data_IF_501643341292
#
_entry.id   IF_501643341292
#
_cell.length_a   1.000
_cell.length_b   1.000
_cell.length_c   1.000
_cell.angle_alpha   90.00
_cell.angle_beta   90.00
_cell.angle_gamma   90.00
#
_symmetry.space_group_name_H-M   'P 1'
#
loop_
_entity.id
_entity.type
_entity.pdbx_description
1 polymer ?
#
# COMPACT_ATOMS: atom_id res chain seq x y z
N UNK A 1 -27.16 21.11 -7.07
CA UNK A 1 -26.36 20.06 -7.00
C UNK A 1 -25.39 19.94 -6.19
N UNK A 2 -24.80 18.86 -5.09
CA UNK A 2 -23.40 19.73 -4.77
C UNK A 2 -22.43 19.05 -5.56
N UNK A 3 -21.68 19.63 -5.87
CA UNK A 3 -20.47 18.92 -6.89
C UNK A 3 -19.47 18.29 -5.94
N UNK A 4 -19.75 16.97 -5.51
CA UNK A 4 -19.05 16.42 -4.24
C UNK A 4 -18.00 15.37 -5.09
N UNK A 5 -16.81 15.07 -4.90
CA UNK A 5 -16.10 14.34 -5.99
C UNK A 5 -16.43 12.34 -5.88
N UNK A 6 -15.65 12.36 -6.70
CA UNK A 6 -15.64 10.84 -7.12
C UNK A 6 -15.59 9.78 -6.05
N UNK A 7 -14.74 10.44 -5.14
CA UNK A 7 -14.67 9.57 -3.69
C UNK A 7 -15.44 9.49 -2.75
N UNK A 8 -15.81 10.55 -2.16
CA UNK A 8 -16.62 11.34 -1.62
C UNK A 8 -18.20 10.14 -1.98
N UNK A 9 -18.48 10.20 -3.61
CA UNK A 9 -19.81 9.43 -4.00
C UNK A 9 -18.87 8.27 -3.43
N UNK A 10 -18.37 7.93 -3.73
CA UNK A 10 -17.66 6.07 -3.41
C UNK A 10 -18.41 5.43 -1.82
N UNK A 11 -17.48 6.61 -1.08
CA UNK A 11 -17.78 6.41 0.33
C UNK A 11 -19.39 6.39 0.81
N UNK A 12 -20.41 7.41 0.32
CA UNK A 12 -21.23 7.42 0.48
C UNK A 12 -22.13 6.10 -0.20
N UNK A 13 -22.16 5.49 -1.20
CA UNK A 13 -22.77 4.66 -1.83
C UNK A 13 -21.85 3.21 -0.82
N UNK A 14 -20.79 2.99 -0.20
CA UNK A 14 -20.51 2.19 1.09
C UNK A 14 -21.03 2.22 2.31
N UNK A 15 -21.63 3.60 2.52
CA UNK A 15 -22.29 3.56 3.69
C UNK A 15 -21.28 4.28 4.46
N UNK A 16 -19.80 4.89 3.91
CA UNK A 16 -18.60 4.85 5.23
C UNK A 16 -18.82 6.21 5.25
N UNK A 17 -18.85 6.63 6.56
CA UNK A 17 -18.35 8.42 7.39
C UNK A 17 -17.62 8.34 7.92
N UNK A 18 -16.96 9.49 8.71
CA UNK A 18 -16.30 9.91 9.93
C UNK A 18 -14.68 9.01 10.12
N UNK A 19 -14.65 8.58 11.00
CA UNK A 19 -13.06 7.77 10.88
C UNK A 19 -13.35 6.75 9.66
N UNK A 20 -14.22 5.68 9.32
CA UNK A 20 -14.37 5.13 8.40
C UNK A 20 -13.87 5.53 7.33
N UNK A 21 -14.25 6.80 6.82
CA UNK A 21 -13.72 7.18 5.40
C UNK A 21 -11.78 7.38 5.64
N UNK A 22 -11.32 7.96 6.46
CA UNK A 22 -10.36 8.05 7.45
C UNK A 22 -9.11 7.12 7.32
N UNK A 23 -9.57 6.08 7.78
CA UNK A 23 -8.98 4.47 7.78
C UNK A 23 -8.93 4.22 6.71
N UNK A 24 -9.84 4.35 5.59
CA UNK A 24 -9.81 3.54 3.74
C UNK A 24 -8.80 4.52 3.26
N UNK A 25 -7.81 3.27 3.02
CA UNK A 25 -6.48 4.74 2.23
C UNK A 25 -6.62 5.24 0.41
N UNK A 26 -7.93 3.94 -0.13
CA UNK A 26 -8.48 4.47 -1.49
C UNK A 26 -9.75 5.94 -1.28
N UNK A 27 -10.11 5.99 -0.32
CA UNK A 27 -11.40 6.93 0.37
C UNK A 27 -10.37 8.12 0.92
N UNK A 28 -9.15 7.80 1.58
CA UNK A 28 -8.81 9.05 2.85
C UNK A 28 -8.15 10.18 1.52
N UNK A 29 -8.55 10.92 1.71
CA UNK A 29 -7.42 12.54 0.90
C UNK A 29 -7.02 13.04 2.36
N UNK A 30 -7.38 12.78 3.22
CA UNK A 30 -6.36 13.60 4.19
C UNK A 30 -6.88 15.18 4.53
N UNK A 31 -5.97 16.06 4.62
CA UNK A 31 -6.19 17.73 4.91
C UNK A 31 -6.48 18.01 3.63
N UNK A 32 -6.96 17.15 2.31
CA UNK A 32 -7.65 17.36 1.34
C UNK A 32 -9.11 17.46 0.50
N UNK A 33 -9.66 16.60 1.65
CA UNK A 33 -11.48 17.01 1.32
C UNK A 33 -11.85 18.16 1.60
N UNK A 34 -12.72 18.44 0.33
CA UNK A 34 -12.67 20.17 0.23
C UNK A 34 -13.90 20.31 1.93
N UNK A 35 -14.47 21.29 1.78
CA UNK A 35 -15.07 22.08 2.82
C UNK A 35 -16.85 21.16 3.01
N UNK A 36 -17.23 20.99 1.30
CA UNK A 36 -18.30 20.28 1.01
C UNK A 36 -18.29 18.50 1.18
N UNK A 37 -17.24 18.20 1.25
CA UNK A 37 -16.85 16.92 1.42
C UNK A 37 -16.88 16.69 2.97
N UNK A 38 -16.26 17.69 3.33
CA UNK A 38 -16.30 17.23 5.01
C UNK A 38 -17.46 17.38 5.47
N UNK A 39 -18.20 18.01 5.47
CA UNK A 39 -19.73 18.05 5.75
C UNK A 39 -20.56 16.95 5.55
N UNK A 40 -20.54 16.77 3.90
CA UNK A 40 -20.88 15.28 3.32
C UNK A 40 -20.62 13.89 3.80
N UNK A 41 -19.36 13.97 4.16
CA UNK A 41 -19.08 13.22 5.01
C UNK A 41 -19.15 12.54 6.35
N UNK A 42 -19.01 13.61 7.42
CA UNK A 42 -19.14 14.18 8.32
C UNK A 42 -17.57 14.13 9.10
N UNK A 43 -17.11 14.49 8.59
CA UNK A 43 -15.30 14.78 9.10
C UNK A 43 -14.99 16.13 9.59
N UNK A 44 -15.60 17.40 9.67
CA UNK A 44 -15.43 18.22 10.44
C UNK A 44 -15.14 18.12 11.67
N UNK A 45 -14.56 18.72 12.42
CA UNK A 45 -13.62 18.45 13.99
C UNK A 45 -12.42 17.31 13.55
N UNK A 46 -12.62 16.70 12.63
CA UNK A 46 -11.58 15.07 12.63
C UNK A 46 -10.62 15.72 12.00
N UNK A 47 -10.81 17.15 10.95
CA UNK A 47 -9.34 17.65 10.52
C UNK A 47 -9.44 18.98 10.71
N UNK A 48 -7.88 19.13 10.71
CA UNK A 48 -7.84 20.51 10.53
C UNK A 48 -8.46 22.01 9.38
N UNK A 49 -8.47 22.98 10.40
CA UNK A 49 -9.66 23.76 9.21
C UNK A 49 -9.02 24.25 7.76
N UNK A 50 -7.78 23.98 7.61
CA UNK A 50 -7.08 24.15 6.41
C UNK A 50 -7.46 23.41 5.19
N UNK A 51 -8.36 23.31 4.32
CA UNK A 51 -7.96 22.48 3.31
C UNK A 51 -6.56 22.56 2.35
N UNK A 52 -6.19 21.76 1.97
CA UNK A 52 -4.57 21.49 1.34
C UNK A 52 -5.05 21.18 0.23
N UNK A 53 -4.21 21.39 -0.80
CA UNK A 53 -4.16 20.76 -2.44
C UNK A 53 -3.28 19.62 -2.58
N UNK A 54 -3.62 18.69 -3.41
CA UNK A 54 -2.53 17.52 -3.04
C UNK A 54 -1.46 17.89 -3.22
N UNK A 55 -0.44 18.91 -4.06
CA UNK A 55 0.39 19.39 -3.97
C UNK A 55 1.35 19.96 -2.78
N UNK A 56 0.75 20.87 -1.90
CA UNK A 56 0.87 21.44 -0.78
C UNK A 56 1.14 19.60 0.50
N UNK A 57 0.36 18.94 0.34
CA UNK A 57 -0.01 17.32 0.77
C UNK A 57 1.70 16.62 0.28
N UNK A 58 1.69 16.49 -0.82
CA UNK A 58 3.00 15.98 -1.45
C UNK A 58 4.23 17.02 -0.90
N UNK A 59 4.57 18.02 -1.02
CA UNK A 59 5.61 19.02 -0.87
C UNK A 59 5.72 19.20 0.96
N UNK A 60 5.24 18.83 1.79
CA UNK A 60 4.99 18.25 3.35
C UNK A 60 5.48 17.19 3.33
N UNK A 61 5.17 16.00 3.20
CA UNK A 61 5.29 14.72 3.19
C UNK A 61 7.27 14.66 2.20
N UNK A 62 7.48 15.17 1.42
CA UNK A 62 8.29 14.89 0.45
C UNK A 62 9.80 16.03 1.82
N UNK A 63 9.19 17.25 2.46
CA UNK A 63 10.31 17.84 3.30
C UNK A 63 10.54 16.70 4.86
N UNK A 64 9.82 16.16 5.04
CA UNK A 64 10.20 15.43 6.19
C UNK A 64 10.42 14.24 5.84
N UNK A 65 10.62 13.51 4.52
CA UNK A 65 10.93 12.51 3.95
C UNK A 65 12.32 12.55 3.29
N UNK A 66 12.87 13.74 2.67
CA UNK A 66 14.09 13.69 2.16
C UNK A 66 15.07 13.79 3.24
N UNK A 67 14.59 14.14 4.76
CA UNK A 67 15.49 14.37 6.24
C UNK A 67 15.83 12.95 6.46
N UNK A 68 15.43 11.37 6.02
CA UNK A 68 15.74 10.71 6.19
C UNK A 68 16.88 9.88 5.21
N UNK A 69 18.06 9.55 5.72
CA UNK A 69 19.29 8.62 5.40
C UNK A 69 19.37 7.65 5.17
N UNK A 70 18.49 6.73 5.77
CA UNK A 70 18.07 5.37 5.47
C UNK A 70 17.59 4.39 4.74
N UNK A 71 17.85 3.93 3.84
CA UNK A 71 16.54 3.42 3.03
C UNK A 71 15.68 2.65 3.42
N UNK A 72 16.45 1.81 4.31
CA UNK A 72 14.87 1.02 4.79
C UNK A 72 13.82 1.75 5.86
N UNK A 73 14.48 2.97 6.13
CA UNK A 73 13.27 4.00 6.79
C UNK A 73 12.69 4.76 5.97
N UNK A 74 13.20 5.35 4.41
CA UNK A 74 12.89 5.53 3.59
C UNK A 74 11.29 4.91 3.00
N UNK A 75 11.77 3.72 3.06
CA UNK A 75 10.86 2.63 2.54
C UNK A 75 9.65 2.19 3.74
N UNK A 76 9.99 2.43 4.18
CA UNK A 76 8.67 2.25 5.69
C UNK A 76 7.76 3.27 5.51
N UNK A 77 8.48 4.54 5.53
CA UNK A 77 7.67 5.78 5.33
C UNK A 77 6.72 5.98 4.46
N UNK A 78 7.22 5.95 3.06
CA UNK A 78 6.43 5.45 1.78
C UNK A 78 5.40 4.51 1.85
N UNK A 79 5.64 3.15 2.52
CA UNK A 79 4.63 2.19 2.63
C UNK A 79 3.39 2.61 3.78
N UNK A 80 4.24 3.60 5.08
CA UNK A 80 2.82 4.31 5.58
C UNK A 80 2.23 5.03 4.99
N UNK A 81 2.80 5.96 3.89
CA UNK A 81 1.55 6.87 3.41
C UNK A 81 0.92 5.67 2.51
N UNK A 82 1.40 5.17 1.88
CA UNK A 82 0.38 4.21 0.67
C UNK A 82 -0.64 3.73 2.11
N UNK A 83 -0.42 3.10 3.03
CA UNK A 83 -1.17 2.28 3.99
C UNK A 83 -2.52 3.83 4.53
N UNK A 84 -1.91 5.16 3.94
CA UNK A 84 -2.98 6.30 4.93
C UNK A 84 -3.80 6.54 3.68
N UNK A 85 -2.83 7.34 2.90
CA UNK A 85 -3.61 7.72 1.92
C UNK A 85 -2.69 7.36 0.19
N UNK A 86 -3.60 6.15 -0.25
CA UNK A 86 -3.01 5.80 -1.86
C UNK A 86 -3.30 7.14 -3.00
N UNK A 87 -4.16 7.57 -2.83
CA UNK A 87 -4.23 8.68 -4.30
C UNK A 87 -2.78 9.57 -4.00
N UNK A 88 -2.63 9.83 -2.86
CA UNK A 88 -0.93 11.01 -2.28
C UNK A 88 -0.12 10.10 -2.40
N UNK A 89 0.08 8.70 -2.38
CA UNK A 89 1.13 7.95 -2.73
C UNK A 89 1.30 7.83 -4.15
N UNK A 90 0.63 7.40 -4.38
CA UNK A 90 0.92 7.62 -6.35
C UNK A 90 1.34 8.74 -6.80
N UNK A 91 0.44 9.75 -6.60
CA UNK A 91 0.93 10.94 -6.74
C UNK A 91 2.41 11.51 -6.88
N UNK A 92 3.07 11.00 -5.71
CA UNK A 92 4.30 11.29 -5.44
C UNK A 92 5.17 10.53 -6.03
N UNK A 93 5.00 8.78 -6.18
CA UNK A 93 6.00 7.76 -7.23
C UNK A 93 5.44 8.16 -8.49
N UNK A 94 4.33 9.16 -9.37
CA UNK A 94 4.63 9.70 -10.42
C UNK A 94 5.33 10.66 -10.86
N UNK A 95 5.42 11.72 -9.48
CA UNK A 95 5.57 12.83 -10.19
C UNK A 95 7.46 12.77 -10.26
N UNK A 96 7.56 11.83 -9.01
CA UNK A 96 9.61 11.60 -8.62
C UNK A 96 9.41 9.90 -8.93
N UNK A 97 8.88 9.68 -9.78
CA UNK A 97 9.65 8.17 -10.43
C UNK A 97 11.12 7.95 -9.84
N UNK A 98 11.97 8.77 -10.39
CA UNK A 98 13.34 8.30 -10.24
C UNK A 98 13.91 7.99 -8.73
N UNK A 99 13.60 9.08 -8.20
CA UNK A 99 13.32 9.17 -6.78
C UNK A 99 12.86 8.08 -5.74
N UNK A 100 11.79 7.58 -6.12
CA UNK A 100 10.79 6.62 -5.70
C UNK A 100 11.27 5.41 -6.13
N UNK A 101 11.08 4.93 -7.15
CA UNK A 101 10.99 3.61 -7.84
C UNK A 101 12.22 3.00 -7.18
N UNK A 102 13.44 3.66 -6.76
CA UNK A 102 14.24 2.61 -6.26
C UNK A 102 14.02 2.41 -4.84
N UNK A 103 13.29 2.95 -4.20
CA UNK A 103 12.72 2.89 -2.37
C UNK A 103 11.61 1.73 -2.78
N UNK A 104 10.67 1.74 -3.32
CA UNK A 104 9.51 0.59 -3.48
C UNK A 104 9.72 -0.55 -4.29
N UNK A 105 10.54 -0.78 -5.07
CA UNK A 105 10.94 -2.00 -6.16
C UNK A 105 12.60 -1.97 -5.88
N UNK A 106 13.37 -2.21 -6.81
CA UNK A 106 14.80 -2.54 -6.36
C UNK A 106 15.96 -1.47 -6.56
N UNK A 107 16.50 -1.60 -5.41
CA UNK A 107 17.02 -2.78 -4.90
C UNK A 107 16.58 -2.37 -2.87
N UNK A 108 15.93 -1.74 -2.60
CA UNK A 108 15.39 -1.27 -1.12
C UNK A 108 14.13 -2.22 -1.28
N UNK A 109 13.21 -3.06 -1.54
CA UNK A 109 12.29 -3.96 -1.55
C UNK A 109 12.92 -5.24 -1.26
N UNK A 110 14.38 -5.18 -1.52
CA UNK A 110 15.16 -6.82 -1.77
C UNK A 110 15.58 -6.29 0.16
N UNK A 111 15.60 -5.75 0.55
CA UNK A 111 16.28 -5.22 1.82
C UNK A 111 15.11 -5.23 2.77
N UNK A 112 13.89 -4.32 2.32
CA UNK A 112 12.57 -4.88 3.14
C UNK A 112 12.00 -6.28 3.28
N UNK A 113 12.35 -7.09 2.15
CA UNK A 113 11.81 -8.37 1.97
C UNK A 113 12.61 -9.07 3.01
N UNK A 114 14.10 -9.04 3.45
CA UNK A 114 14.88 -9.49 4.66
C UNK A 114 14.78 -8.93 5.71
N UNK A 115 14.24 -7.94 6.11
CA UNK A 115 13.81 -7.34 7.18
C UNK A 115 11.83 -7.48 7.50
N UNK A 116 11.24 -7.82 6.64
CA UNK A 116 9.66 -7.98 6.33
C UNK A 116 9.39 -8.18 7.90
N UNK A 117 9.35 -9.37 8.48
CA UNK A 117 8.30 -9.46 10.14
C UNK A 117 8.57 -8.18 10.82
N UNK A 118 10.16 -7.72 11.21
CA UNK A 118 10.52 -6.88 11.88
C UNK A 118 9.85 -5.43 11.31
N UNK A 119 9.71 -4.58 9.98
CA UNK A 119 9.56 -3.34 9.41
C UNK A 119 7.74 -4.04 9.01
N UNK A 120 6.91 -4.93 9.49
CA UNK A 120 5.82 -4.96 8.78
C UNK A 120 4.62 -4.45 9.78
N UNK A 121 3.76 -3.22 9.23
CA UNK A 121 3.17 -2.67 9.79
C UNK A 121 1.64 -2.77 9.44
N UNK A 122 1.27 -2.76 7.88
CA UNK A 122 -0.25 -3.09 7.89
C UNK A 122 -0.32 -4.42 6.83
N UNK A 123 -0.90 -4.97 6.95
CA UNK A 123 -1.28 -6.36 5.57
C UNK A 123 -1.88 -5.59 4.13
N UNK A 124 -0.51 -6.43 3.51
CA UNK A 124 -1.39 -5.73 1.87
C UNK A 124 -1.38 -7.05 1.00
N UNK A 125 -2.12 -7.20 0.15
CA UNK A 125 -2.20 -8.38 -0.24
C UNK A 125 -3.05 -9.72 0.13
N UNK A 126 -2.81 -10.82 -0.26
CA UNK A 126 -3.10 -12.44 0.25
C UNK A 126 -1.80 -13.06 0.37
N UNK A 127 -2.09 -13.59 1.77
CA UNK A 127 -1.20 -14.81 1.75
C UNK A 127 -1.83 -16.33 2.11
N UNK A 128 -1.56 -17.05 1.17
CA UNK A 128 -2.59 -18.59 0.91
C UNK A 128 -1.81 -19.53 1.20
N UNK A 129 -1.50 -20.23 2.39
CA UNK A 129 -0.67 -21.03 2.82
C UNK A 129 -0.60 -22.13 1.91
N UNK A 130 0.46 -23.61 2.51
CA UNK A 130 0.15 -25.06 1.66
C UNK A 130 -1.06 -25.88 2.84
N UNK A 131 -1.30 -24.92 3.70
CA UNK A 131 -2.43 -25.54 4.52
C UNK A 131 -4.04 -25.02 4.69
N UNK A 132 -3.89 -24.54 3.28
CA UNK A 132 -5.05 -23.77 2.55
C UNK A 132 -5.56 -24.25 1.10
N UNK A 133 -5.01 -25.46 1.14
CA UNK A 133 -4.80 -26.57 0.49
C UNK A 133 -6.39 -27.27 -0.15
N UNK A 134 -7.07 -27.00 -1.33
CA UNK A 134 -8.31 -27.62 -1.35
C UNK A 134 -9.60 -26.44 -0.46
N UNK A 135 -9.07 -24.71 -0.54
CA UNK A 135 -9.78 -23.91 0.08
C UNK A 135 -9.60 -22.31 -0.77
N UNK A 136 -8.66 -22.30 -1.62
CA UNK A 136 -8.40 -20.94 -2.43
C UNK A 136 -9.26 -20.46 -3.05
N UNK A 137 -10.20 -20.86 -3.67
CA UNK A 137 -11.55 -20.07 -4.31
C UNK A 137 -12.25 -19.42 -3.21
N UNK A 138 -12.19 -20.12 -2.09
CA UNK A 138 -13.22 -19.38 -0.81
C UNK A 138 -12.33 -18.25 0.22
N UNK A 139 -10.54 -18.77 0.06
CA UNK A 139 -9.88 -17.55 0.45
C UNK A 139 -9.85 -16.07 -0.46
N UNK A 140 -9.46 -16.53 -1.98
CA UNK A 140 -10.18 -15.26 -2.75
C UNK A 140 -10.94 -14.40 -2.76
N UNK A 141 -12.42 -15.01 -1.89
CA UNK A 141 -13.55 -14.28 -2.10
C UNK A 141 -13.76 -13.33 -0.83
N UNK A 142 -12.36 -13.28 0.06
CA UNK A 142 -12.14 -12.39 1.07
C UNK A 142 -11.56 -11.42 0.51
N UNK A 143 -10.80 -11.37 -0.38
CA UNK A 143 -10.59 -9.92 -1.49
C UNK A 143 -11.40 -8.86 -1.77
N UNK A 144 -11.74 -7.53 -1.21
CA UNK A 144 -12.69 -6.95 -1.08
C UNK A 144 -12.93 -6.15 -2.41
N UNK A 145 -12.00 -6.40 -3.78
CA UNK A 145 -12.06 -5.94 -4.80
C UNK A 145 -11.94 -6.93 -5.96
N UNK A 146 -12.48 -6.30 -7.49
CA UNK A 146 -12.44 -7.03 -8.37
C UNK A 146 -10.98 -7.25 -8.57
N UNK A 147 -10.06 -7.84 -9.12
CA UNK A 147 -8.88 -8.16 -9.13
C UNK A 147 -8.74 -8.38 -10.91
N UNK A 148 -7.97 -7.66 -11.15
CA UNK A 148 -8.05 -7.24 -13.36
C UNK A 148 -6.47 -8.14 -13.33
N UNK A 149 -5.50 -7.67 -12.43
CA UNK A 149 -3.80 -8.30 -12.09
C UNK A 149 -3.32 -8.90 -10.84
N UNK A 150 -2.94 -9.94 -11.17
CA UNK A 150 -2.60 -10.78 -10.30
C UNK A 150 -0.73 -10.62 -10.08
N UNK A 151 -0.09 -10.37 -8.99
CA UNK A 151 1.02 -10.75 -9.09
C UNK A 151 1.38 -11.79 -7.76
N UNK A 152 2.20 -12.96 -8.23
CA UNK A 152 1.82 -13.61 -7.00
C UNK A 152 3.87 -14.11 -7.27
N UNK A 153 4.37 -14.75 -5.78
CA UNK A 153 5.26 -15.64 -5.76
C UNK A 153 4.78 -16.24 -4.39
N UNK A 154 6.48 -17.13 -4.36
CA UNK A 154 6.23 -18.50 -3.11
C UNK A 154 7.39 -17.38 -2.32
N UNK A 155 8.41 -16.76 -2.56
CA UNK A 155 9.41 -16.34 -2.06
C UNK A 155 10.57 -17.28 -2.43
N UNK A 156 10.78 -18.14 -3.15
CA UNK A 156 11.83 -19.22 -2.86
C UNK A 156 13.13 -18.32 -3.73
N UNK A 157 13.18 -17.89 -4.45
CA UNK A 157 13.88 -16.89 -5.34
C UNK A 157 14.02 -15.50 -5.50
N UNK A 158 13.79 -14.33 -4.50
CA UNK A 158 13.64 -13.14 -4.28
C UNK A 158 15.19 -12.58 -5.00
N UNK A 159 15.00 -12.24 -6.64
CA UNK A 159 16.37 -11.48 -7.06
C UNK A 159 17.30 -12.31 -6.74
N UNK A 160 18.41 -12.05 -5.89
CA UNK A 160 20.01 -11.84 -5.77
C UNK A 160 19.89 -12.67 -4.63
N UNK A 161 18.91 -12.53 -3.66
CA UNK A 161 19.06 -12.59 -2.24
C UNK A 161 18.31 -13.93 -1.74
N UNK A 162 17.94 -14.90 -2.91
CA UNK A 162 17.54 -16.01 -2.17
C UNK A 162 16.34 -16.51 -1.69
N UNK A 163 16.21 -17.47 -1.08
CA UNK A 163 14.74 -18.32 -0.40
C UNK A 163 14.28 -16.90 0.94
N UNK A 164 13.49 -16.58 0.74
CA UNK A 164 13.00 -15.24 1.63
C UNK A 164 11.18 -15.91 2.13
N UNK A 165 11.26 -16.70 1.91
CA UNK A 165 9.56 -17.71 2.05
C UNK A 165 8.93 -16.28 1.95
N UNK A 166 7.75 -16.48 3.07
CA UNK A 166 6.40 -15.51 3.21
C UNK A 166 6.81 -14.17 3.17
N UNK A 167 8.20 -13.83 3.50
CA UNK A 167 8.73 -12.14 3.92
C UNK A 167 9.35 -11.72 2.19
N UNK A 168 9.30 -12.47 0.99
CA UNK A 168 9.62 -12.05 -0.40
C UNK A 168 8.12 -11.32 -0.81
N UNK A 169 6.92 -11.03 0.39
CA UNK A 169 5.33 -10.10 -0.07
C UNK A 169 5.85 -8.53 -0.50
N UNK A 170 7.07 -8.64 -0.20
CA UNK A 170 7.41 -7.10 -0.60
C UNK A 170 7.53 -6.82 -1.99
N UNK A 171 8.08 -7.75 -2.68
CA UNK A 171 7.72 -7.88 -4.45
C UNK A 171 6.73 -7.45 -4.89
N UNK A 172 5.91 -8.76 -4.57
CA UNK A 172 4.13 -8.35 -5.70
C UNK A 172 3.44 -7.10 -5.37
N UNK A 173 4.03 -6.55 -4.15
CA UNK A 173 3.54 -5.27 -3.52
C UNK A 173 3.99 -4.30 -4.17
N UNK A 174 5.04 -3.87 -4.32
CA UNK A 174 6.16 -3.70 -5.33
C UNK A 174 6.09 -3.16 -6.66
N UNK A 175 6.17 -4.06 -7.27
CA UNK A 175 5.18 -4.45 -8.57
C UNK A 175 4.60 -3.82 -8.96
N UNK A 176 3.29 -4.10 -8.41
CA UNK A 176 1.83 -3.39 -8.53
C UNK A 176 1.64 -2.11 -8.06
N UNK A 177 2.51 -1.27 -7.51
CA UNK A 177 3.11 -0.10 -7.33
C UNK A 177 3.54 0.33 -8.49
N UNK A 178 4.41 -0.25 -9.21
CA UNK A 178 4.95 0.00 -10.62
C UNK A 178 4.06 0.09 -11.43
N UNK A 179 3.07 -1.26 -11.91
CA UNK A 179 2.15 -1.24 -12.82
C UNK A 179 1.23 -0.22 -12.38
N UNK A 180 0.76 0.35 -11.63
CA UNK A 180 0.03 1.63 -10.90
C UNK A 180 0.79 2.53 -11.83
N UNK A 181 1.72 2.97 -11.53
CA UNK A 181 2.29 4.29 -11.33
C UNK A 181 3.23 4.56 -12.98
N UNK A 182 3.79 3.40 -13.60
CA UNK A 182 3.76 3.51 -14.96
C UNK A 182 3.40 2.86 -15.76
N UNK A 183 2.17 2.25 -15.48
CA UNK A 183 1.14 1.67 -16.69
C UNK A 183 -0.07 1.83 -16.50
N UNK A 184 -0.20 2.53 -15.94
CA UNK A 184 -2.09 3.20 -15.44
C UNK A 184 -2.78 2.55 -15.03
N UNK A 185 -2.53 1.02 -14.57
CA UNK A 185 -3.43 -0.24 -14.08
C UNK A 185 -4.27 0.90 -12.64
N UNK A 186 -5.43 0.82 -12.63
CA UNK A 186 -6.09 1.32 -11.63
C UNK A 186 -5.65 0.32 -10.17
N UNK A 187 -5.33 0.81 -9.00
CA UNK A 187 -4.76 -0.20 -7.91
C UNK A 187 -5.72 -1.09 -7.53
N UNK A 188 -7.20 -0.74 -7.27
CA UNK A 188 -8.47 -1.19 -7.04
C UNK A 188 -8.58 -2.96 -8.19
N UNK A 189 -7.88 -2.70 -9.02
CA UNK A 189 -7.33 -4.22 -10.14
C UNK A 189 -6.06 -5.02 -9.35
N UNK A 190 -5.31 -4.41 -8.62
CA UNK A 190 -4.08 -5.03 -8.38
C UNK A 190 -4.91 -6.09 -7.10
N UNK A 191 -4.19 -7.12 -7.82
CA UNK A 191 -3.98 -8.29 -6.17
C UNK A 191 -2.72 -8.92 -5.85
N UNK A 192 -1.84 -8.59 -5.20
CA UNK A 192 -0.43 -9.26 -4.32
C UNK A 192 -1.03 -10.24 -3.90
N UNK A 193 -0.26 -11.39 -4.14
CA UNK A 193 -0.44 -13.06 -3.66
C UNK A 193 0.93 -13.34 -3.07
N UNK A 194 1.20 -13.71 -2.37
CA UNK A 194 2.12 -14.72 -1.45
C UNK A 194 1.63 -15.80 -1.32
N UNK A 195 2.34 -17.44 -2.05
CA UNK A 195 2.20 -18.64 -1.61
C UNK A 195 3.22 -19.11 -0.76
N UNK A 196 2.57 -19.45 0.62
CA UNK A 196 3.49 -19.40 1.82
C UNK A 196 3.41 -21.22 1.69
N UNK A 197 4.41 -22.25 1.24
CA UNK A 197 4.72 -23.25 1.34
C UNK A 197 6.01 -23.34 2.23
N UNK A 198 5.95 -23.28 3.04
CA UNK A 198 7.41 -22.86 4.12
C UNK A 198 8.68 -22.41 3.09
N UNK A 199 9.80 -22.41 4.06
CA UNK A 199 11.06 -21.83 3.56
C UNK A 199 12.27 -22.60 3.97
N UNK A 200 13.21 -22.86 3.20
CA UNK A 200 14.25 -23.24 3.11
C UNK A 200 15.34 -22.51 4.23
N UNK A 201 15.21 -21.09 4.30
CA UNK A 201 15.94 -20.49 4.90
C UNK A 201 15.82 -20.43 6.47
N UNK A 202 17.22 -21.55 7.28
CA UNK A 202 17.53 -21.36 8.31
C UNK A 202 16.83 -20.48 9.43
N UNK A 203 17.72 -19.45 8.78
CA UNK A 203 18.18 -18.03 9.60
C UNK A 203 16.53 -17.20 9.46
N UNK A 204 15.73 -17.72 8.87
CA UNK A 204 13.94 -17.32 9.20
C UNK A 204 13.17 -18.34 9.81
N UNK A 205 13.83 -19.37 9.52
CA UNK A 205 12.94 -20.48 10.71
C UNK A 205 13.71 -20.35 12.13
N UNK A 206 15.03 -19.74 12.13
CA UNK A 206 15.03 -19.36 13.74
C UNK A 206 14.88 -17.78 14.41
N UNK A 207 14.37 -17.49 13.36
CA UNK A 207 13.79 -15.72 13.57
C UNK A 207 12.78 -15.86 14.56
N UNK A 208 12.34 -15.50 15.84
CA UNK A 208 11.29 -15.30 16.65
C UNK A 208 10.28 -14.31 16.22
N UNK A 209 10.36 -13.80 15.52
CA UNK A 209 9.87 -12.34 14.91
C UNK A 209 9.22 -12.74 13.33
#
# INVERSE_FOLDING_TARGET
MSNIGATARSAMTRGLRGLDVLRDPILNHGTGFTEEEREALGLRGLLPPHVHTQTEQAERFLLSFRKLTDPLDKFVALNALHDRNESLFFRILCDHIDEMQPLVYTPVVGLACQEFGRIFQRPRGMFIGINDRGRIAQILRNWPYQAGIIVVTDGERILGLGDLGANGMGIPVGKLSLYTACAGVHPAQCLPIMLDVGTNTQSLLDDPL
#
